data_IF_234357259228
#
_entry.id   IF_234357259228
#
_cell.length_a   1.000
_cell.length_b   1.000
_cell.length_c   1.000
_cell.angle_alpha   90.00
_cell.angle_beta   90.00
_cell.angle_gamma   90.00
#
_symmetry.space_group_name_H-M   'P 1'
#
loop_
_entity.id
_entity.type
_entity.pdbx_description
1 polymer ?
#
# COMPACT_ATOMS: atom_id res chain seq x y z
N UNK A 1 -23.03 -12.58 1.98
CA UNK A 1 -22.40 -11.83 1.01
C UNK A 1 -20.97 -12.03 0.60
N UNK A 2 -20.38 -11.92 -0.66
CA UNK A 2 -19.26 -12.18 -1.36
C UNK A 2 -18.40 -10.89 -1.73
N UNK A 3 -17.87 -10.41 -0.91
CA UNK A 3 -17.24 -8.51 -1.53
C UNK A 3 -16.40 -8.83 -2.33
N UNK A 4 -15.79 -10.29 -2.84
CA UNK A 4 -14.85 -10.73 -3.93
C UNK A 4 -15.54 -10.52 -5.03
N UNK A 5 -16.45 -9.95 -5.69
CA UNK A 5 -17.48 -9.95 -6.87
C UNK A 5 -17.48 -8.46 -7.10
N UNK A 6 -17.03 -7.51 -6.32
CA UNK A 6 -17.38 -5.74 -6.61
C UNK A 6 -16.00 -5.91 -7.68
N UNK A 7 -16.59 -5.37 -8.43
CA UNK A 7 -15.44 -4.62 -9.80
C UNK A 7 -15.17 -3.41 -9.30
N UNK A 8 -14.27 -3.51 -8.49
CA UNK A 8 -13.47 -1.90 -7.82
C UNK A 8 -12.74 -1.76 -8.71
N UNK A 9 -12.57 0.13 -8.91
CA UNK A 9 -11.87 1.06 -9.90
C UNK A 9 -10.53 0.84 -9.19
N UNK A 10 -10.29 0.78 -8.53
CA UNK A 10 -8.86 1.04 -7.72
C UNK A 10 -8.41 0.83 -6.29
N UNK A 11 -7.03 0.66 -6.22
CA UNK A 11 -6.50 0.53 -5.07
C UNK A 11 -6.26 1.24 -4.45
N UNK A 12 -6.94 1.40 -2.68
CA UNK A 12 -6.79 2.41 -1.88
C UNK A 12 -7.57 2.08 -1.10
N UNK A 13 -8.38 3.00 0.06
CA UNK A 13 -8.92 2.98 0.83
C UNK A 13 -10.45 3.58 0.95
N UNK A 14 -11.67 3.29 1.09
CA UNK A 14 -13.24 4.10 0.96
C UNK A 14 -13.37 4.75 2.04
N UNK A 15 -14.01 5.97 1.26
CA UNK A 15 -13.86 7.09 1.88
C UNK A 15 -15.08 7.82 1.45
N UNK A 16 -15.86 8.81 2.42
CA UNK A 16 -17.40 9.02 1.93
C UNK A 16 -16.92 10.38 0.89
N UNK A 17 -17.67 10.70 -0.42
CA UNK A 17 -17.34 12.10 -0.96
C UNK A 17 -16.81 13.20 -0.05
N UNK A 18 -17.52 13.48 1.03
CA UNK A 18 -17.81 14.89 1.88
C UNK A 18 -16.51 14.83 2.33
N UNK A 19 -15.36 13.64 2.66
CA UNK A 19 -14.00 13.83 3.40
C UNK A 19 -12.87 14.01 3.16
N UNK A 20 -13.03 13.84 1.54
CA UNK A 20 -11.80 14.14 0.65
C UNK A 20 -12.13 15.06 -0.54
N UNK A 21 -10.71 15.93 -0.69
CA UNK A 21 -10.88 16.71 -1.93
C UNK A 21 -11.12 15.98 -3.40
N UNK A 22 -12.69 16.46 -4.58
CA UNK A 22 -12.35 16.04 -5.98
C UNK A 22 -11.35 15.37 -6.09
N UNK A 23 -10.01 16.28 -6.42
CA UNK A 23 -8.93 15.97 -7.65
C UNK A 23 -8.09 14.22 -6.87
N UNK A 24 -8.91 14.07 -5.21
CA UNK A 24 -7.95 12.91 -4.97
C UNK A 24 -8.96 11.81 -5.03
N UNK A 25 -10.15 11.52 -5.51
CA UNK A 25 -11.44 10.93 -5.34
C UNK A 25 -11.24 9.96 -6.59
N UNK A 26 -11.71 8.40 -6.64
CA UNK A 26 -11.95 7.76 -7.92
C UNK A 26 -13.07 7.17 -7.55
N UNK A 27 -13.74 7.10 -8.40
CA UNK A 27 -15.33 6.04 -8.64
C UNK A 27 -14.75 4.63 -7.49
N UNK A 28 -16.16 4.30 -7.29
CA UNK A 28 -15.76 3.07 -6.32
C UNK A 28 -15.92 1.97 -7.38
N UNK A 29 -16.59 1.69 -8.46
CA UNK A 29 -16.87 0.55 -9.40
C UNK A 29 -16.30 0.67 -10.44
N UNK A 30 -16.32 0.16 -11.63
CA UNK A 30 -15.72 -0.09 -12.86
C UNK A 30 -17.12 -0.17 -13.70
N UNK A 31 -17.96 0.91 -13.95
CA UNK A 31 -19.58 0.45 -14.89
C UNK A 31 -19.97 1.80 -14.33
N UNK A 32 -21.37 2.04 -14.77
CA UNK A 32 -22.97 2.66 -14.42
C UNK A 32 -23.77 2.06 -14.14
N UNK A 33 -23.45 0.76 -13.65
CA UNK A 33 -24.30 0.19 -12.62
C UNK A 33 -25.07 0.19 -11.41
N UNK A 34 -23.47 0.99 -10.55
CA UNK A 34 -24.11 1.08 -9.42
C UNK A 34 -24.30 2.62 -8.55
N UNK A 35 -25.39 3.13 -9.32
CA UNK A 35 -25.81 4.50 -8.78
C UNK A 35 -26.15 4.68 -7.31
N UNK A 36 -26.14 3.65 -6.69
CA UNK A 36 -26.75 3.19 -5.56
C UNK A 36 -25.20 3.43 -4.20
N UNK A 37 -24.34 4.12 -4.56
CA UNK A 37 -23.09 4.35 -3.76
C UNK A 37 -22.76 5.77 -4.18
N UNK A 38 -23.29 6.06 -4.59
CA UNK A 38 -22.54 7.90 -4.61
C UNK A 38 -22.14 8.55 -3.25
N UNK A 39 -22.29 7.84 -2.07
CA UNK A 39 -21.97 8.79 -0.92
C UNK A 39 -20.85 8.29 -0.78
N UNK A 40 -19.92 7.24 -1.45
CA UNK A 40 -18.30 6.63 -1.04
C UNK A 40 -17.53 7.18 -2.38
N UNK A 41 -16.17 7.05 -2.37
CA UNK A 41 -15.11 6.90 -3.35
C UNK A 41 -14.07 6.06 -2.71
N UNK A 42 -13.05 6.22 -3.84
CA UNK A 42 -11.30 5.67 -3.61
C UNK A 42 -11.20 6.93 -3.79
N UNK A 43 -10.24 6.96 -1.84
CA UNK A 43 -9.19 7.81 -1.72
C UNK A 43 -7.68 7.24 -1.73
N UNK A 44 -7.21 8.17 -1.35
CA UNK A 44 -5.29 8.08 -0.57
C UNK A 44 -5.54 6.74 0.22
N UNK A 45 -4.65 5.69 -0.05
CA UNK A 45 -4.70 4.78 1.40
C UNK A 45 -4.48 4.86 2.49
N UNK A 46 -5.14 4.59 3.34
CA UNK A 46 -4.66 4.98 4.90
C UNK A 46 -4.26 3.81 5.48
N UNK A 47 -4.02 2.42 4.64
CA UNK A 47 -2.49 1.36 4.97
C UNK A 47 -1.74 2.68 6.21
N UNK A 48 -1.52 1.90 7.83
CA UNK A 48 -0.64 2.74 8.17
C UNK A 48 1.12 2.68 7.75
N UNK A 49 1.29 1.60 7.04
CA UNK A 49 2.82 1.80 6.31
C UNK A 49 3.05 2.82 5.43
N UNK A 50 2.25 3.85 5.64
CA UNK A 50 2.32 4.82 4.40
C UNK A 50 2.14 6.49 5.35
N UNK A 51 1.80 6.06 6.45
CA UNK A 51 1.62 7.38 7.69
C UNK A 51 1.90 6.83 8.81
N UNK A 52 2.67 6.04 8.98
CA UNK A 52 3.79 5.73 10.22
C UNK A 52 4.77 6.51 10.70
N UNK A 53 5.08 7.09 11.50
CA UNK A 53 6.39 7.84 12.11
C UNK A 53 6.59 9.20 11.07
N UNK A 54 7.78 8.97 10.44
CA UNK A 54 8.25 9.98 9.60
C UNK A 54 7.65 10.00 8.46
N UNK A 55 7.50 8.83 7.56
CA UNK A 55 6.83 8.40 6.29
C UNK A 55 5.47 9.12 6.24
N UNK A 56 4.72 9.88 7.16
CA UNK A 56 3.19 10.65 7.50
C UNK A 56 3.82 11.88 6.82
N UNK A 57 5.05 12.38 7.12
CA UNK A 57 5.55 13.73 6.70
C UNK A 57 6.06 13.68 5.08
N UNK A 58 6.61 12.81 4.52
CA UNK A 58 7.22 12.79 3.38
C UNK A 58 6.21 12.56 2.06
N UNK A 59 6.59 13.41 0.66
CA UNK A 59 5.71 13.80 -0.12
C UNK A 59 5.60 12.33 -0.93
N UNK A 60 5.02 11.64 -0.70
CA UNK A 60 4.53 10.26 -1.00
C UNK A 60 3.38 10.09 -2.33
N UNK A 61 3.58 9.37 -3.31
CA UNK A 61 2.28 8.67 -3.90
C UNK A 61 1.16 8.00 -2.97
N UNK A 62 0.39 8.25 -2.58
CA UNK A 62 -0.77 7.45 -2.06
C UNK A 62 -2.01 6.81 -2.65
N UNK A 63 -1.85 6.73 -3.81
CA UNK A 63 -2.85 6.48 -4.60
C UNK A 63 -4.32 7.60 -4.23
N UNK A 64 -5.27 7.16 -4.95
CA UNK A 64 -5.99 5.93 -5.39
C UNK A 64 -5.32 5.47 -6.50
N UNK A 65 -4.76 4.41 -6.71
CA UNK A 65 -3.89 3.66 -8.11
C UNK A 65 -4.67 2.50 -8.68
N UNK A 66 -4.96 2.83 -10.18
CA UNK A 66 -6.02 2.12 -10.88
C UNK A 66 -5.22 1.27 -11.36
N UNK A 67 -3.94 0.72 -11.62
CA UNK A 67 -3.45 -0.60 -11.99
C UNK A 67 -2.55 -1.62 -10.72
N UNK A 68 -2.86 -2.68 -10.37
CA UNK A 68 -1.91 -3.11 -9.43
C UNK A 68 -0.68 -2.64 -9.45
N UNK A 69 0.12 -2.50 -10.74
CA UNK A 69 1.61 -2.17 -10.61
C UNK A 69 1.84 -1.03 -10.49
N UNK A 70 1.06 0.14 -10.53
CA UNK A 70 1.12 1.73 -10.11
C UNK A 70 1.00 1.31 -8.52
N UNK A 71 0.31 0.27 -7.69
CA UNK A 71 0.60 0.17 -6.13
C UNK A 71 2.18 -0.07 -6.24
N UNK A 72 2.34 -1.12 -6.86
CA UNK A 72 3.64 -2.08 -6.08
C UNK A 72 4.73 -1.19 -6.37
N UNK A 73 4.37 -0.23 -7.60
CA UNK A 73 5.63 0.90 -7.69
C UNK A 73 5.84 1.69 -6.95
N UNK A 74 4.54 2.66 -6.04
CA UNK A 74 4.83 3.20 -4.79
C UNK A 74 5.09 2.88 -3.80
N UNK A 75 5.00 1.45 -3.72
CA UNK A 75 5.66 1.07 -2.29
C UNK A 75 6.99 0.99 -2.75
N UNK A 76 7.68 0.70 -3.83
CA UNK A 76 8.96 0.56 -3.95
C UNK A 76 9.27 2.24 -4.00
N UNK A 77 8.66 3.08 -4.36
CA UNK A 77 9.30 4.77 -4.22
C UNK A 77 9.10 5.19 -2.98
N UNK A 78 8.35 4.59 -1.71
CA UNK A 78 8.42 5.08 -0.67
C UNK A 78 9.43 4.26 -0.01
N UNK A 79 9.30 3.42 -0.18
CA UNK A 79 11.06 2.69 0.69
C UNK A 79 12.28 3.10 0.00
N UNK A 80 12.83 3.58 -1.28
CA UNK A 80 13.59 4.58 -1.84
C UNK A 80 13.66 5.64 -1.15
N UNK A 81 12.70 6.48 -1.25
CA UNK A 81 12.83 7.51 -0.74
C UNK A 81 12.91 7.77 0.86
N UNK A 82 12.18 6.96 1.45
CA UNK A 82 12.70 6.72 2.98
C UNK A 82 14.22 6.22 3.20
N UNK A 83 14.74 4.93 2.33
CA UNK A 83 16.06 4.73 2.54
C UNK A 83 17.03 6.10 1.97
N UNK A 84 16.55 6.85 1.35
CA UNK A 84 17.58 8.14 0.81
C UNK A 84 17.37 9.08 1.59
N UNK A 85 16.37 9.66 2.96
CA UNK A 85 16.22 10.63 3.67
C UNK A 85 17.21 9.81 5.19
N UNK A 86 16.88 8.85 5.15
CA UNK A 86 16.94 8.39 6.56
C UNK A 86 17.79 7.03 6.47
N UNK A 87 17.85 6.23 5.36
CA UNK A 87 18.58 5.01 5.74
C UNK A 87 19.73 5.23 6.32
N UNK A 88 19.97 4.05 7.00
CA UNK A 88 21.37 4.08 7.67
C UNK A 88 22.22 2.45 7.35
N UNK A 89 23.53 2.05 7.31
CA UNK A 89 23.99 0.52 7.62
C UNK A 89 22.86 -0.24 8.65
N UNK A 90 22.65 -1.09 8.44
CA UNK A 90 22.27 -2.20 9.25
C UNK A 90 22.51 -3.41 9.28
N UNK A 91 22.95 -4.25 10.04
CA UNK A 91 23.09 -5.53 10.57
C UNK A 91 21.99 -5.97 10.59
N UNK A 92 20.78 -7.19 10.24
CA UNK A 92 19.97 -7.66 10.50
C UNK A 92 20.34 -8.37 11.52
N UNK A 93 19.55 -8.50 12.15
CA UNK A 93 19.35 -9.10 14.10
C UNK A 93 17.99 -10.64 14.27
N UNK A 94 17.71 -10.50 13.13
CA UNK A 94 16.63 -11.30 13.04
C UNK A 94 16.76 -12.89 12.72
N UNK A 95 16.65 -13.63 13.56
CA UNK A 95 17.36 -14.95 13.39
C UNK A 95 17.10 -15.81 12.07
N UNK A 96 16.22 -15.48 11.23
CA UNK A 96 15.70 -16.35 10.09
C UNK A 96 16.24 -15.41 8.80
N UNK A 97 16.31 -13.65 9.09
CA UNK A 97 17.13 -13.35 8.06
C UNK A 97 18.60 -12.82 8.17
N UNK A 98 18.96 -13.32 9.21
CA UNK A 98 20.55 -12.51 9.43
C UNK A 98 21.74 -13.21 9.31
N UNK A 99 21.42 -14.49 9.05
CA UNK A 99 22.53 -15.44 8.75
C UNK A 99 23.22 -15.28 7.65
N UNK A 100 24.43 -14.94 7.73
CA UNK A 100 25.73 -14.40 6.94
C UNK A 100 25.44 -13.03 5.92
N UNK A 101 24.46 -12.33 6.06
CA UNK A 101 24.47 -11.22 4.87
C UNK A 101 25.20 -10.16 5.52
N UNK A 102 26.08 -10.11 7.21
CA UNK A 102 26.55 -8.87 8.02
C UNK A 102 26.24 -7.25 7.22
N UNK A 103 26.86 -6.31 7.41
CA UNK A 103 26.21 -4.71 7.71
C UNK A 103 25.73 -4.91 5.84
N UNK A 104 24.13 -4.44 5.94
CA UNK A 104 23.50 -4.11 4.98
C UNK A 104 23.76 -2.55 4.44
N UNK A 105 24.14 -2.01 3.12
CA UNK A 105 24.14 -0.71 2.97
C UNK A 105 22.64 0.04 2.41
N UNK A 106 22.14 1.04 2.93
CA UNK A 106 21.28 1.85 2.13
C UNK A 106 21.00 1.97 1.14
N UNK A 107 22.45 1.88 0.54
CA UNK A 107 22.65 2.02 -1.20
C UNK A 107 22.05 0.74 -1.88
N UNK A 108 22.63 -0.43 -1.57
CA UNK A 108 22.15 -1.78 -2.05
C UNK A 108 20.60 -1.88 -1.63
N UNK A 109 19.96 -1.62 -0.53
CA UNK A 109 18.73 -1.75 -0.81
C UNK A 109 18.05 -0.76 -1.74
N UNK A 110 18.25 0.44 -1.57
CA UNK A 110 17.69 1.11 -2.65
C UNK A 110 18.05 0.29 -4.09
N UNK A 111 19.07 0.29 -4.47
CA UNK A 111 19.11 -0.53 -5.99
C UNK A 111 18.53 -2.00 -5.96
N UNK A 112 18.19 -2.76 -4.79
CA UNK A 112 17.48 -3.85 -5.28
C UNK A 112 15.76 -3.41 -5.19
N UNK A 113 15.76 -2.60 -4.91
CA UNK A 113 14.01 -1.06 -4.82
C UNK A 113 13.84 -1.00 -6.24
N UNK A 114 15.47 -0.40 -6.95
CA UNK A 114 15.00 0.41 -8.59
C UNK A 114 14.72 -1.20 -9.59
N UNK A 115 15.37 -2.46 -9.19
CA UNK A 115 15.47 -3.67 -9.82
C UNK A 115 14.15 -3.97 -9.56
N UNK A 116 13.58 -3.96 -8.44
CA UNK A 116 11.97 -4.34 -7.46
C UNK A 116 11.11 -3.59 -8.88
N UNK A 117 11.21 -2.24 -9.04
CA UNK A 117 10.39 -1.43 -10.06
C UNK A 117 10.22 -1.92 -11.42
N UNK A 118 11.62 -2.46 -12.03
CA UNK A 118 11.90 -2.87 -13.69
C UNK A 118 10.83 -3.97 -13.79
N UNK A 119 10.70 -5.13 -12.63
CA UNK A 119 10.09 -6.22 -12.58
C UNK A 119 8.25 -6.13 -12.69
N UNK A 120 8.34 -4.87 -11.95
CA UNK A 120 6.90 -4.52 -11.24
C UNK A 120 5.55 -4.35 -11.86
N UNK A 121 5.83 -4.27 -13.50
CA UNK A 121 5.00 -4.45 -14.77
C UNK A 121 4.47 -5.73 -14.65
N UNK A 122 5.00 -6.47 -14.69
CA UNK A 122 5.42 -7.91 -14.85
C UNK A 122 4.67 -9.12 -13.94
N UNK A 123 4.57 -8.61 -12.32
CA UNK A 123 4.29 -9.29 -11.81
C UNK A 123 2.75 -9.85 -12.07
N UNK A 124 1.78 -8.86 -12.07
CA UNK A 124 0.70 -8.49 -12.42
C UNK A 124 0.25 -9.62 -13.46
N UNK A 125 -1.11 -10.49 -13.93
CA UNK A 125 -1.28 -11.36 -14.90
C UNK A 125 -1.03 -10.54 -15.77
N UNK A 126 -1.35 -11.03 -16.88
CA UNK A 126 -1.26 -9.89 -18.61
C UNK A 126 -2.53 -9.87 -18.78
N UNK A 127 -3.43 -10.91 -18.30
CA UNK A 127 -4.76 -10.57 -18.51
C UNK A 127 -5.67 -9.57 -17.40
N UNK A 128 -6.25 -8.84 -18.28
CA UNK A 128 -7.06 -7.66 -16.42
C UNK A 128 -8.19 -8.73 -16.41
N UNK A 129 -8.63 -9.58 -16.85
CA UNK A 129 -9.33 -10.49 -16.37
C UNK A 129 -9.44 -11.84 -15.39
N UNK A 130 -8.00 -11.81 -15.15
CA UNK A 130 -7.21 -12.49 -14.56
C UNK A 130 -7.78 -12.65 -12.95
N UNK A 131 -7.79 -13.71 -12.07
CA UNK A 131 -8.84 -13.43 -10.97
C UNK A 131 -7.84 -12.96 -9.74
N UNK A 132 -6.16 -13.10 -10.29
CA UNK A 132 -5.37 -12.47 -9.14
C UNK A 132 -5.11 -10.89 -9.30
N UNK A 133 -5.95 -9.97 -10.52
CA UNK A 133 -5.90 -8.75 -10.73
C UNK A 133 -6.98 -8.08 -10.09
N UNK A 134 -8.36 -9.18 -9.22
CA UNK A 134 -9.48 -8.53 -8.77
C UNK A 134 -8.98 -8.03 -7.63
N UNK A 135 -9.47 -6.74 -7.47
CA UNK A 135 -9.66 -6.08 -6.01
C UNK A 135 -10.22 -7.04 -5.02
N UNK A 136 -9.64 -7.17 -4.06
CA UNK A 136 -10.30 -7.63 -3.01
C UNK A 136 -9.98 -6.63 -1.56
N UNK A 137 -11.25 -6.54 -1.10
CA UNK A 137 -11.97 -5.88 0.22
C UNK A 137 -10.59 -6.78 1.31
N UNK A 138 -9.44 -6.41 1.91
CA UNK A 138 -8.53 -7.39 2.58
C UNK A 138 -9.23 -6.30 4.50
N UNK A 139 -9.59 -7.28 5.04
CA UNK A 139 -10.10 -7.18 6.46
C UNK A 139 -8.56 -7.26 7.48
N UNK A 140 -8.04 -6.39 8.50
CA UNK A 140 -6.84 -5.74 8.83
C UNK A 140 -6.58 -7.16 10.10
N UNK A 141 -7.38 -7.74 10.08
CA UNK A 141 -7.02 -9.29 11.30
C UNK A 141 -5.96 -9.97 11.43
N UNK A 142 -4.97 -9.39 10.35
CA UNK A 142 -3.05 -10.64 10.48
C UNK A 142 -2.32 -9.39 11.14
N UNK A 143 -2.66 -8.02 11.17
CA UNK A 143 -1.49 -6.79 11.53
C UNK A 143 -1.96 -5.78 12.14
N UNK A 144 -1.24 -5.48 13.14
CA UNK A 144 -1.43 -4.34 14.15
C UNK A 144 -1.61 -3.09 13.34
N UNK A 145 -2.71 -2.03 13.33
CA UNK A 145 -3.06 -1.04 12.98
C UNK A 145 -3.86 -1.11 12.00
N UNK A 146 -5.21 -1.42 11.56
CA UNK A 146 -6.40 -1.54 11.24
C UNK A 146 -6.83 -0.44 9.98
N UNK A 147 -7.46 -0.59 9.08
CA UNK A 147 -8.20 -0.01 8.10
C UNK A 147 -8.20 -1.39 6.73
N UNK A 148 -9.49 -0.95 6.57
CA UNK A 148 -9.88 -1.92 5.23
C UNK A 148 -9.55 -1.34 3.89
N UNK A 149 -8.31 -2.32 3.40
CA UNK A 149 -7.60 -1.22 2.32
C UNK A 149 -8.33 -2.24 1.03
N UNK A 150 -8.69 -1.55 -0.06
CA UNK A 150 -8.57 -2.84 -0.87
C UNK A 150 -7.57 -2.72 -2.31
N UNK A 151 -7.07 -4.22 -2.03
CA UNK A 151 -5.53 -4.21 -2.80
C UNK A 151 -5.52 -5.25 -3.49
N UNK A 152 -4.98 -5.67 -4.62
CA UNK A 152 -4.61 -6.82 -5.86
C UNK A 152 -4.56 -8.20 -5.36
N UNK A 153 -5.08 -9.10 -5.54
CA UNK A 153 -5.63 -10.60 -4.97
C UNK A 153 -4.16 -11.24 -4.62
N UNK A 154 -2.98 -10.80 -5.89
CA UNK A 154 -1.91 -11.64 -5.75
C UNK A 154 -1.06 -10.82 -4.39
N UNK A 155 -1.55 -10.07 -3.31
CA UNK A 155 -0.77 -9.19 -2.78
C UNK A 155 -1.55 -9.49 -1.08
N UNK A 156 -2.30 -10.50 -0.96
CA UNK A 156 -3.34 -10.71 0.20
C UNK A 156 -2.76 -12.25 0.78
N UNK A 157 -1.31 -12.80 0.63
CA UNK A 157 -0.78 -13.02 1.34
C UNK A 157 0.75 -12.58 1.61
N UNK A 158 0.29 -12.25 2.57
CA UNK A 158 0.51 -11.91 4.46
C UNK A 158 1.70 -10.44 3.90
N UNK A 159 1.63 -9.33 4.73
CA UNK A 159 2.97 -8.26 4.35
C UNK A 159 4.16 -9.24 5.95
N UNK A 160 5.30 -8.87 4.56
CA UNK A 160 6.50 -9.77 5.38
C UNK A 160 6.36 -8.32 6.50
N UNK A 161 6.90 -8.83 7.74
CA UNK A 161 7.67 -7.96 8.75
C UNK A 161 8.96 -7.51 8.27
N UNK A 162 9.40 -7.80 7.27
CA UNK A 162 10.79 -7.38 6.52
C UNK A 162 11.07 -6.09 6.14
N UNK A 163 10.01 -5.34 6.14
CA UNK A 163 9.68 -4.12 5.42
C UNK A 163 9.62 -2.77 6.90
N UNK A 164 9.35 -3.26 8.18
CA UNK A 164 9.42 -2.32 8.92
C UNK A 164 10.61 -2.14 9.75
N UNK A 165 10.93 -0.72 9.58
CA UNK A 165 12.00 0.04 9.75
C UNK A 165 11.87 0.10 11.05
N UNK A 166 13.25 -0.68 12.20
CA UNK A 166 13.63 -0.47 13.14
C UNK A 166 13.85 0.92 13.59
N UNK A 167 13.06 1.67 13.71
CA UNK A 167 12.97 2.65 14.66
C UNK A 167 12.04 4.39 14.40
N UNK A 168 11.02 3.87 14.59
CA UNK A 168 9.68 5.12 14.78
C UNK A 168 9.62 5.79 16.41
N UNK A 169 10.30 6.50 16.30
CA UNK A 169 9.32 7.17 17.59
C UNK A 169 8.45 7.88 17.23
N UNK A 170 7.40 7.62 18.37
CA UNK A 170 5.91 6.77 18.18
C UNK A 170 5.49 8.76 17.75
N UNK A 171 4.56 8.58 16.63
CA UNK A 171 4.13 10.00 16.80
C UNK A 171 2.75 10.12 16.47
N UNK A 172 1.84 10.55 17.01
CA UNK A 172 0.12 10.48 17.58
C UNK A 172 -0.30 10.40 16.27
N UNK A 173 -1.18 9.11 15.62
CA UNK A 173 -2.12 8.94 14.46
C UNK A 173 -3.32 9.75 14.63
N UNK A 174 -2.80 11.44 13.76
CA UNK A 174 -4.65 12.02 13.52
C UNK A 174 -4.81 12.09 12.39
N UNK A 175 -4.65 11.31 11.65
CA UNK A 175 -5.21 11.85 10.22
C UNK A 175 -5.68 10.32 9.84
N UNK A 176 -6.03 9.44 10.63
CA UNK A 176 -6.42 7.88 10.20
C UNK A 176 -7.82 7.90 10.59
N UNK A 177 -8.76 8.85 11.44
CA UNK A 177 -10.04 8.95 11.81
C UNK A 177 -11.04 8.94 11.37
N UNK A 178 -10.99 8.96 10.05
CA UNK A 178 -11.84 9.54 9.27
C UNK A 178 -11.69 8.29 7.83
N UNK A 179 -11.74 7.19 8.32
CA UNK A 179 -12.11 5.74 7.33
C UNK A 179 -13.02 5.38 7.75
N UNK A 180 -14.22 5.10 7.25
CA UNK A 180 -15.42 4.11 7.14
C UNK A 180 -15.05 3.10 6.94
N UNK A 181 -15.18 1.70 7.95
CA UNK A 181 -15.32 0.67 7.68
C UNK A 181 -16.63 -0.10 7.08
#
# INVERSE_FOLDING_TARGET
>A
MKLSKIPFSATGSLYLLKDIASGARMPLCKGTELEEHKEFCFGPTADYMFWYGRIAAMNLNRGPWQNPADYLKSRADKEIEWTHLYGKPIEPDFPYNAMGLGVQQPEDFSQLLRQYQTITPHLPPEDPAHHFNQLVLCHPDRTPGYNAIIQPHILTAGYPWTFECSNAEAVPMHIAQKVLV
#
